data_IF_916853719229
#
_entry.id   IF_916853719229
#
_cell.length_a   1.000
_cell.length_b   1.000
_cell.length_c   1.000
_cell.angle_alpha   90.00
_cell.angle_beta   90.00
_cell.angle_gamma   90.00
#
_symmetry.space_group_name_H-M   'P 1'
#
loop_
_entity.id
_entity.type
_entity.pdbx_description
1 polymer ?
#
# COMPACT_ATOMS: atom_id res chain seq x y z
N UNK A 1 -8.11 14.07 -4.31
CA UNK A 1 -7.54 13.45 -3.38
C UNK A 1 -6.39 12.58 -3.56
N UNK A 2 -5.08 12.59 -2.10
CA UNK A 2 -4.09 11.99 -2.42
C UNK A 2 -4.24 10.79 -0.62
N UNK A 3 -3.83 9.25 -0.97
CA UNK A 3 -3.14 9.03 0.11
C UNK A 3 -2.18 8.25 0.38
N UNK A 4 -1.51 8.66 1.75
CA UNK A 4 -0.14 8.33 1.64
C UNK A 4 -0.48 6.51 2.34
N UNK A 5 0.22 5.96 2.16
CA UNK A 5 0.38 4.24 2.25
C UNK A 5 1.73 3.82 2.93
N UNK A 6 1.54 3.62 4.32
CA UNK A 6 2.78 3.13 4.88
C UNK A 6 3.41 2.06 5.94
N UNK A 7 3.89 1.34 5.51
CA UNK A 7 3.91 0.03 6.30
C UNK A 7 5.14 0.12 7.70
N UNK A 8 3.97 -0.65 8.42
CA UNK A 8 5.54 -0.84 10.02
C UNK A 8 5.60 -2.30 10.31
N UNK A 9 6.88 -2.26 10.49
CA UNK A 9 6.92 -4.41 10.59
C UNK A 9 7.25 -4.32 11.79
N UNK A 10 6.52 -5.68 12.54
CA UNK A 10 6.51 -5.59 13.81
C UNK A 10 7.47 -7.28 14.18
N UNK A 11 8.89 -7.43 13.87
CA UNK A 11 9.49 -8.59 14.00
C UNK A 11 9.35 -9.45 14.73
N UNK A 12 9.43 -9.40 16.03
CA UNK A 12 9.17 -9.72 17.40
C UNK A 12 7.83 -10.68 17.60
N UNK A 13 6.70 -10.15 16.94
CA UNK A 13 5.21 -10.38 16.42
C UNK A 13 5.10 -11.29 15.52
N UNK A 14 5.77 -10.92 14.74
CA UNK A 14 5.87 -11.40 12.84
C UNK A 14 4.83 -11.34 12.38
N UNK A 15 4.68 -9.87 12.04
CA UNK A 15 3.23 -9.52 12.04
C UNK A 15 3.70 -7.97 11.26
N UNK A 16 3.19 -7.37 10.73
CA UNK A 16 3.24 -5.78 10.37
C UNK A 16 1.59 -5.24 9.87
N UNK A 17 1.78 -4.01 10.00
CA UNK A 17 0.54 -3.44 10.05
C UNK A 17 1.01 -2.33 8.78
N UNK A 18 -0.25 -1.82 8.48
CA UNK A 18 -0.36 -0.87 6.96
C UNK A 18 -1.09 0.33 7.30
N UNK A 19 -0.97 1.54 7.20
CA UNK A 19 -1.55 2.53 7.67
C UNK A 19 -1.51 3.20 6.73
N UNK A 20 -2.92 4.05 6.51
CA UNK A 20 -3.22 4.91 5.47
C UNK A 20 -3.78 5.99 5.68
N UNK A 21 -3.67 7.09 4.86
CA UNK A 21 -4.32 8.27 5.38
C UNK A 21 -4.69 9.00 4.02
N UNK A 22 -6.17 9.42 3.85
CA UNK A 22 -6.59 10.13 2.81
C UNK A 22 -6.72 11.93 3.10
N UNK A 23 -6.20 12.53 2.26
CA UNK A 23 -6.12 14.07 2.62
C UNK A 23 -6.63 14.84 1.07
N UNK A 24 -7.43 15.94 1.16
CA UNK A 24 -7.62 16.88 0.21
C UNK A 24 -6.59 17.30 -0.21
N UNK A 25 -6.98 17.99 -1.24
CA UNK A 25 -5.71 18.96 -2.40
C UNK A 25 -5.35 20.14 -1.30
N UNK A 26 -5.43 19.88 -0.28
CA UNK A 26 -5.23 20.99 0.78
C UNK A 26 -4.23 20.71 1.21
N UNK A 27 -4.53 19.35 1.80
CA UNK A 27 -3.45 18.42 2.79
C UNK A 27 -3.90 18.62 4.26
N UNK A 28 -5.61 18.73 4.40
CA UNK A 28 -6.60 18.21 4.94
C UNK A 28 -6.52 16.94 4.97
N UNK A 29 -6.55 16.21 6.54
CA UNK A 29 -7.51 15.05 7.00
C UNK A 29 -8.53 15.03 6.46
N UNK A 30 -8.95 13.87 5.79
CA UNK A 30 -9.74 13.45 5.22
C UNK A 30 -10.43 12.19 6.09
N UNK A 31 -9.50 11.08 6.41
CA UNK A 31 -10.03 9.74 6.35
C UNK A 31 -8.75 8.80 6.50
N UNK A 32 -8.55 7.96 7.58
CA UNK A 32 -7.47 7.24 7.68
C UNK A 32 -8.06 5.65 7.78
N UNK A 33 -7.34 4.64 7.80
CA UNK A 33 -7.82 3.09 8.38
C UNK A 33 -6.49 2.20 8.64
N UNK A 34 -6.23 0.99 9.35
CA UNK A 34 -5.12 0.88 9.78
C UNK A 34 -5.33 -1.09 8.89
N UNK A 35 -4.42 -1.42 8.64
CA UNK A 35 -4.64 -2.98 8.37
C UNK A 35 -3.11 -3.82 9.67
N UNK A 36 -3.75 -5.05 9.81
CA UNK A 36 -3.02 -5.89 10.44
C UNK A 36 -2.94 -7.34 9.25
N UNK A 37 -2.00 -7.34 9.48
CA UNK A 37 -1.09 -8.68 8.71
C UNK A 37 -0.08 -9.86 9.01
N UNK A 38 -0.70 -10.94 9.69
CA UNK A 38 0.36 -12.01 10.03
C UNK A 38 1.57 -12.36 8.78
N UNK A 39 2.89 -12.30 9.23
CA UNK A 39 4.21 -12.75 8.56
C UNK A 39 4.91 -11.81 8.85
N UNK A 40 6.50 -11.69 8.23
CA UNK A 40 7.04 -10.77 8.38
C UNK A 40 7.69 -10.50 7.10
N UNK A 41 7.20 -10.51 5.67
CA UNK A 41 7.71 -10.60 4.98
C UNK A 41 8.58 -9.13 4.43
N UNK A 42 9.71 -9.12 3.48
CA UNK A 42 10.57 -7.86 3.05
C UNK A 42 9.78 -6.59 3.21
N UNK A 43 10.11 -5.66 3.47
CA UNK A 43 9.33 -4.43 3.54
C UNK A 43 8.77 -3.91 2.09
N UNK A 44 9.76 -4.64 0.75
CA UNK A 44 9.33 -4.38 -0.11
C UNK A 44 7.80 -5.18 -0.73
N UNK A 45 7.63 -6.32 0.36
CA UNK A 45 6.83 -7.35 -0.45
C UNK A 45 5.44 -6.44 0.58
N UNK A 46 5.55 -5.91 2.09
CA UNK A 46 4.48 -5.42 2.97
C UNK A 46 3.96 -4.30 2.57
N UNK A 47 4.47 -3.58 1.74
CA UNK A 47 4.43 -2.35 0.63
C UNK A 47 3.27 -2.83 -0.34
N UNK A 48 4.04 -3.32 -1.08
CA UNK A 48 3.15 -3.53 -2.01
C UNK A 48 1.79 -4.80 -1.86
N UNK A 49 1.49 -5.40 -0.62
CA UNK A 49 0.50 -6.07 -0.07
C UNK A 49 -0.19 -4.53 0.50
N UNK A 50 0.36 -3.50 1.24
CA UNK A 50 -0.44 -2.34 1.78
C UNK A 50 -1.44 -1.60 0.35
N UNK A 51 -0.26 -1.78 -0.82
CA UNK A 51 -0.88 -1.48 -1.92
C UNK A 51 -2.78 -1.52 -2.41
N UNK A 52 -2.31 -3.51 -2.49
CA UNK A 52 -3.80 -4.53 -2.82
C UNK A 52 -4.83 -3.85 -2.03
N UNK A 53 -4.32 -3.19 -0.06
CA UNK A 53 -5.58 -3.30 0.49
C UNK A 53 -6.06 -1.71 0.72
N UNK A 54 -4.71 -0.93 0.03
CA UNK A 54 -5.40 0.57 -0.55
C UNK A 54 -6.38 0.53 -1.38
N UNK A 55 -6.50 -0.28 -2.36
CA UNK A 55 -6.97 -0.46 -3.59
C UNK A 55 -8.63 -0.66 -3.29
N UNK A 56 -8.49 -2.14 -2.22
CA UNK A 56 -9.50 -2.28 -1.92
C UNK A 56 -10.70 -1.95 -1.26
N UNK A 57 -9.55 -0.64 -0.10
CA UNK A 57 -10.24 -0.02 0.64
C UNK A 57 -10.80 0.93 -0.39
N UNK A 58 -10.09 1.71 -1.11
CA UNK A 58 -10.76 2.96 -1.96
C UNK A 58 -12.25 2.26 -2.65
N UNK A 59 -12.30 0.99 -3.13
CA UNK A 59 -13.08 0.57 -3.77
C UNK A 59 -15.02 -0.04 -3.18
N UNK A 60 -14.17 0.06 -1.57
CA UNK A 60 -15.14 -0.11 -0.51
C UNK A 60 -15.85 1.63 -0.36
N UNK A 61 -15.16 2.57 -0.58
CA UNK A 61 -15.13 4.23 -0.27
C UNK A 61 -16.21 4.64 -1.45
N UNK A 62 -16.21 4.02 -2.79
CA UNK A 62 -16.33 4.44 -3.63
C UNK A 62 -15.90 5.59 -4.57
N UNK A 63 -14.79 5.17 -4.23
CA UNK A 63 -13.49 6.47 -4.66
C UNK A 63 -12.53 6.05 -5.70
N UNK A 64 -13.14 7.18 -7.04
CA UNK A 64 -12.21 6.42 -8.45
C UNK A 64 -10.76 7.18 -8.74
N UNK A 65 -11.19 8.18 -8.16
CA UNK A 65 -9.86 9.26 -8.43
C UNK A 65 -8.80 10.37 -6.90
N UNK A 66 -7.98 8.73 -6.76
CA UNK A 66 -7.26 9.02 -5.90
C UNK A 66 -5.74 8.45 -6.61
N UNK A 67 -4.97 9.56 -5.87
CA UNK A 67 -3.85 10.11 -5.87
C UNK A 67 -3.23 9.07 -4.81
N UNK A 68 -1.97 7.70 -4.96
CA UNK A 68 -1.57 6.65 -4.27
C UNK A 68 -0.13 7.51 -4.02
N UNK A 69 0.04 7.74 -2.94
CA UNK A 69 1.75 7.88 -2.46
C UNK A 69 2.49 7.06 -1.69
N UNK A 70 3.47 6.05 -1.98
CA UNK A 70 4.07 5.27 -1.37
C UNK A 70 5.00 5.69 -1.10
N UNK A 71 5.95 5.25 0.13
CA UNK A 71 7.29 5.88 0.39
C UNK A 71 7.89 4.45 -0.14
N UNK A 72 7.47 3.44 -1.00
CA UNK A 72 8.93 2.92 -1.84
C UNK A 72 9.08 2.79 -2.92
N UNK A 73 10.53 3.39 -3.42
CA UNK A 73 10.26 3.29 -4.88
C UNK A 73 10.53 2.04 -5.62
N UNK A 74 11.51 1.07 -4.90
CA UNK A 74 11.00 -0.33 -6.00
C UNK A 74 9.62 -0.80 -5.91
N UNK A 75 8.27 -0.63 -4.91
CA UNK A 75 7.26 -0.84 -5.72
C UNK A 75 6.91 0.09 -7.23
N UNK A 76 6.86 1.46 -6.52
CA UNK A 76 6.70 2.18 -7.68
C UNK A 76 7.18 2.02 -9.30
N UNK A 77 8.54 1.93 -8.96
CA UNK A 77 9.04 1.64 -10.16
C UNK A 77 8.72 0.30 -11.15
N UNK A 78 8.49 -0.92 -9.76
CA UNK A 78 7.56 -2.25 -10.57
C UNK A 78 6.53 -2.07 -10.77
N UNK A 79 5.64 -1.32 -10.84
CA UNK A 79 4.16 -1.00 -11.12
C UNK A 79 4.43 -0.24 -12.40
N UNK A 80 5.33 1.00 -12.47
CA UNK A 80 6.25 2.13 -13.75
C UNK A 80 6.35 0.53 -14.88
N UNK A 81 7.17 -0.29 -14.54
CA UNK A 81 7.56 -0.74 -15.63
C UNK A 81 7.31 -2.03 -16.16
N UNK A 82 5.64 -2.45 -16.07
CA UNK A 82 4.92 -4.15 -16.12
C UNK A 82 6.16 -4.86 -16.26
N UNK A 83 7.21 -5.38 -15.43
CA UNK A 83 8.10 -6.40 -15.93
C UNK A 83 6.94 -7.27 -15.01
N UNK A 84 6.66 -8.37 -15.98
CA UNK A 84 6.16 -9.54 -15.47
C UNK A 84 7.27 -10.43 -13.80
N UNK A 85 7.66 -10.21 -13.25
CA UNK A 85 8.26 -10.54 -12.06
C UNK A 85 7.29 -12.02 -12.18
N UNK A 86 7.50 -13.04 -12.16
CA UNK A 86 7.29 -14.52 -11.52
C UNK A 86 7.27 -14.64 -10.22
N UNK A 87 7.71 -13.81 -9.27
CA UNK A 87 8.24 -13.75 -7.55
C UNK A 87 7.24 -13.26 -7.34
N UNK A 88 6.53 -13.66 -5.83
CA UNK A 88 5.80 -13.41 -4.63
C UNK A 88 5.08 -11.49 -4.96
N UNK A 89 6.29 -10.73 -5.03
CA UNK A 89 6.54 -9.52 -4.90
C UNK A 89 5.64 -8.86 -5.94
N UNK A 90 5.90 -9.75 -7.46
CA UNK A 90 5.20 -9.62 -9.09
C UNK A 90 4.10 -9.71 -8.58
N UNK A 91 3.55 -10.73 -8.12
CA UNK A 91 2.17 -11.26 -7.56
C UNK A 91 1.17 -10.05 -7.02
N UNK A 92 1.97 -9.67 -6.56
CA UNK A 92 0.89 -8.42 -5.56
C UNK A 92 1.02 -6.58 -6.57
N UNK A 93 2.19 -6.96 -7.32
CA UNK A 93 2.16 -5.55 -8.17
C UNK A 93 1.13 -5.64 -9.53
N UNK A 94 0.75 -7.15 -9.66
CA UNK A 94 0.03 -6.78 -10.86
C UNK A 94 -1.35 -6.38 -11.04
N UNK A 95 -2.17 -6.18 -9.55
CA UNK A 95 -3.19 -5.62 -9.40
C UNK A 95 -3.94 -4.48 -9.25
#
# INVERSE_FOLDING_TARGET
>A
MKCNVDGAMFEEQRCFGIGMCIRDYRGHFLQATTFWHDGSPPPQEAEAIGLGDAISWFGRLGMTRLLRELDCKLVVDSILDRNTNQTEFGSYILQ
#
